data_IF_454599847801
#
_entry.id   IF_454599847801
#
_cell.length_a   1.000
_cell.length_b   1.000
_cell.length_c   1.000
_cell.angle_alpha   90.00
_cell.angle_beta   90.00
_cell.angle_gamma   90.00
#
_symmetry.space_group_name_H-M   'P 1'
#
loop_
_entity.id
_entity.type
_entity.pdbx_description
1 polymer ?
#
# COMPACT_ATOMS: atom_id res chain seq x y z
N UNK A 1 31.34 -65.45 25.51
CA UNK A 1 31.04 -64.18 26.09
C UNK A 1 30.68 -63.23 24.35
N UNK A 2 29.79 -62.45 23.89
CA UNK A 2 29.59 -61.91 23.40
C UNK A 2 27.92 -60.28 24.12
N UNK A 3 28.93 -59.46 24.31
CA UNK A 3 28.07 -58.37 24.31
C UNK A 3 28.12 -57.40 23.27
N UNK A 4 27.03 -56.80 23.29
CA UNK A 4 26.79 -55.40 21.87
C UNK A 4 25.26 -55.33 22.02
N UNK A 5 24.35 -54.82 23.44
CA UNK A 5 24.09 -53.37 22.83
C UNK A 5 23.30 -52.65 21.47
N UNK A 6 22.08 -52.51 21.87
CA UNK A 6 20.85 -51.98 21.19
C UNK A 6 21.40 -50.38 20.91
N UNK A 7 20.71 -50.32 19.80
CA UNK A 7 21.40 -48.47 19.39
C UNK A 7 19.84 -48.08 19.26
N UNK A 8 19.32 -47.34 19.96
CA UNK A 8 18.29 -46.20 19.54
C UNK A 8 18.69 -45.35 18.40
N UNK A 9 17.50 -45.51 17.42
CA UNK A 9 17.33 -44.73 16.20
C UNK A 9 16.56 -43.07 16.51
N UNK A 10 17.75 -42.09 16.35
CA UNK A 10 16.56 -40.80 16.79
C UNK A 10 16.61 -40.37 15.55
N UNK A 11 14.74 -40.49 15.16
CA UNK A 11 14.03 -39.76 14.58
C UNK A 11 13.91 -38.26 14.96
N UNK A 12 15.29 -37.55 14.24
CA UNK A 12 15.01 -36.22 13.94
C UNK A 12 13.89 -35.50 13.30
N UNK A 13 12.94 -35.22 14.04
CA UNK A 13 12.34 -34.38 14.01
C UNK A 13 12.45 -33.32 13.15
N UNK A 14 11.95 -32.78 11.86
CA UNK A 14 12.47 -31.54 11.20
C UNK A 14 11.10 -30.39 11.77
N UNK A 15 11.89 -29.60 12.49
CA UNK A 15 11.00 -28.87 13.02
C UNK A 15 10.77 -27.84 11.68
N UNK A 16 9.14 -27.22 10.99
CA UNK A 16 9.72 -26.15 10.22
C UNK A 16 10.20 -25.02 10.47
N UNK A 17 11.02 -24.31 9.91
CA UNK A 17 11.17 -23.13 10.40
C UNK A 17 10.12 -22.14 9.50
N UNK A 18 9.28 -21.71 10.47
CA UNK A 18 8.27 -20.71 10.58
C UNK A 18 9.54 -19.82 10.26
N UNK A 19 10.21 -19.11 9.25
CA UNK A 19 10.64 -18.06 8.87
C UNK A 19 9.50 -16.96 9.07
N UNK A 20 8.97 -16.47 10.05
CA UNK A 20 8.23 -15.43 10.46
C UNK A 20 8.56 -14.31 10.00
N UNK A 21 8.00 -13.90 8.89
CA UNK A 21 8.58 -12.42 8.01
C UNK A 21 8.74 -11.49 9.50
N UNK A 22 10.36 -11.03 9.31
CA UNK A 22 10.44 -10.08 10.13
C UNK A 22 9.50 -9.10 9.25
N UNK A 23 9.04 -8.56 10.59
CA UNK A 23 8.19 -7.19 10.39
C UNK A 23 9.34 -6.27 9.36
N UNK A 24 9.49 -6.02 8.54
CA UNK A 24 10.84 -5.02 8.18
C UNK A 24 10.32 -4.00 9.03
N UNK A 25 11.49 -2.92 9.65
CA UNK A 25 11.50 -2.24 10.42
C UNK A 25 11.64 -0.70 9.60
N UNK A 26 10.83 -0.37 8.66
CA UNK A 26 10.28 1.26 8.42
C UNK A 26 10.38 2.12 8.92
N UNK A 27 11.57 3.32 9.68
CA UNK A 27 10.98 4.41 10.47
C UNK A 27 10.64 5.27 9.43
N UNK A 28 9.96 6.43 10.05
CA UNK A 28 9.27 7.12 9.70
C UNK A 28 9.90 8.34 9.33
N UNK A 29 10.34 8.77 8.18
CA UNK A 29 11.40 9.77 7.80
C UNK A 29 11.23 10.44 6.61
N UNK A 30 10.28 9.71 5.91
CA UNK A 30 9.69 10.03 4.47
C UNK A 30 8.45 11.10 4.53
N UNK A 31 8.12 12.52 3.63
CA UNK A 31 7.59 12.63 4.11
C UNK A 31 6.21 12.46 2.67
N UNK A 32 5.06 12.73 2.97
CA UNK A 32 4.26 12.40 1.28
C UNK A 32 2.78 12.82 1.34
N UNK A 33 2.38 13.57 -0.05
CA UNK A 33 1.29 13.64 0.54
C UNK A 33 0.60 12.93 -0.99
N UNK A 34 -0.77 12.75 -0.15
CA UNK A 34 -2.12 11.12 -0.99
C UNK A 34 -2.68 12.38 -1.95
N UNK A 35 -3.39 12.33 -3.30
CA UNK A 35 -3.86 13.03 -3.73
C UNK A 35 -3.80 14.49 -4.00
N UNK A 36 -2.32 14.91 -4.08
CA UNK A 36 -1.75 16.13 -3.46
C UNK A 36 -2.88 17.61 -4.47
N UNK A 37 -3.95 17.12 -5.07
CA UNK A 37 -4.15 18.44 -5.70
C UNK A 37 -6.02 18.18 -4.99
N UNK A 38 -6.08 17.38 -4.64
CA UNK A 38 -7.55 16.88 -3.93
C UNK A 38 -7.21 17.43 -1.77
N UNK A 39 -7.51 18.62 -1.89
CA UNK A 39 -7.64 19.14 -0.69
C UNK A 39 -8.67 18.73 0.36
N UNK A 40 -10.10 17.84 -0.21
CA UNK A 40 -10.21 16.84 1.06
C UNK A 40 -9.65 16.12 1.60
N UNK A 41 -8.74 15.50 1.18
CA UNK A 41 -7.78 14.45 0.82
C UNK A 41 -8.36 12.88 1.45
N UNK A 42 -8.85 12.60 0.11
CA UNK A 42 -10.00 11.64 0.10
C UNK A 42 -9.51 10.41 -1.11
N UNK A 43 -9.68 9.35 -1.02
CA UNK A 43 -9.46 8.42 -1.75
C UNK A 43 -11.05 7.74 -2.12
N UNK A 44 -12.03 8.03 -3.15
CA UNK A 44 -12.86 7.04 -3.84
C UNK A 44 -12.42 5.41 -4.72
N UNK A 45 -12.46 4.54 -4.12
CA UNK A 45 -11.71 3.13 -4.42
C UNK A 45 -12.93 2.87 -5.73
N UNK A 46 -14.27 3.35 -5.81
CA UNK A 46 -15.22 3.06 -6.87
C UNK A 46 -14.98 3.84 -7.92
N UNK A 47 -14.20 5.01 -8.09
CA UNK A 47 -14.82 6.09 -8.99
C UNK A 47 -13.47 6.19 -9.38
N UNK A 48 -12.02 6.16 -8.80
CA UNK A 48 -10.60 5.83 -9.30
C UNK A 48 -10.38 4.07 -9.68
N UNK A 49 -9.28 4.27 -10.89
CA UNK A 49 -8.29 2.97 -10.82
C UNK A 49 -7.20 3.11 -9.91
N UNK A 50 -6.63 4.20 -10.01
CA UNK A 50 -5.41 4.63 -9.69
C UNK A 50 -5.18 6.01 -8.29
N UNK A 51 -4.51 5.68 -7.37
CA UNK A 51 -4.22 6.99 -6.57
C UNK A 51 -2.99 7.47 -6.91
N UNK A 52 -2.65 8.72 -6.84
CA UNK A 52 -1.74 9.52 -7.04
C UNK A 52 -1.05 10.02 -5.52
N UNK A 53 0.60 9.56 -5.26
CA UNK A 53 1.10 10.13 -4.51
C UNK A 53 2.30 10.88 -4.82
N UNK A 54 2.92 12.47 -3.95
CA UNK A 54 4.07 12.83 -4.29
C UNK A 54 4.30 12.73 -3.04
N UNK A 55 5.94 12.19 -2.81
CA UNK A 55 7.03 11.90 -1.79
C UNK A 55 7.85 13.39 -2.16
N UNK A 56 8.00 13.71 -1.02
CA UNK A 56 8.56 15.23 -0.80
C UNK A 56 10.29 14.92 -0.54
N UNK A 57 10.95 16.26 -0.49
CA UNK A 57 12.38 15.60 0.05
C UNK A 57 12.01 15.70 1.65
N UNK A 58 12.83 15.11 2.53
CA UNK A 58 13.05 15.44 3.73
C UNK A 58 14.58 14.96 4.54
N UNK A 59 14.47 15.64 5.91
CA UNK A 59 15.77 15.86 6.26
C UNK A 59 15.48 15.51 8.04
N UNK A 60 16.36 14.34 7.95
CA UNK A 60 16.20 14.00 9.64
C UNK A 60 17.55 13.26 9.94
N UNK A 61 17.53 12.83 11.45
CA UNK A 61 18.42 12.60 12.11
C UNK A 61 18.41 10.40 12.16
N UNK A 62 19.11 10.11 11.30
CA UNK A 62 19.54 9.03 11.05
C UNK A 62 19.69 7.78 12.59
N UNK A 63 19.85 6.68 12.39
CA UNK A 63 20.05 5.70 13.82
C UNK A 63 21.01 6.38 14.72
N UNK A 64 22.78 6.56 13.38
CA UNK A 64 24.05 6.66 13.69
C UNK A 64 23.72 8.26 14.33
N UNK A 65 22.70 9.20 14.38
CA UNK A 65 22.65 10.35 15.01
C UNK A 65 23.14 10.73 14.23
N UNK A 66 23.23 11.24 12.70
CA UNK A 66 23.98 11.73 11.29
C UNK A 66 22.82 12.12 11.17
N UNK A 67 22.86 13.14 10.42
CA UNK A 67 21.84 14.19 9.53
C UNK A 67 21.45 13.83 8.17
N UNK A 68 20.64 13.20 7.71
CA UNK A 68 20.70 12.47 6.36
C UNK A 68 19.33 13.22 5.60
N UNK A 69 19.22 13.31 4.22
CA UNK A 69 18.62 13.57 3.33
C UNK A 69 17.84 12.66 2.21
N UNK A 70 16.51 12.51 2.38
CA UNK A 70 16.09 11.92 1.34
C UNK A 70 15.81 12.38 0.64
N UNK A 71 16.28 12.37 -0.69
CA UNK A 71 15.85 13.24 -1.49
C UNK A 71 15.30 11.91 -2.80
N UNK A 72 13.90 12.09 -2.96
CA UNK A 72 12.79 11.24 -4.00
C UNK A 72 13.39 11.30 -5.31
N UNK A 73 14.33 12.41 -5.97
CA UNK A 73 14.71 12.34 -7.48
C UNK A 73 15.71 12.00 -7.70
N UNK A 74 16.33 11.55 -6.71
CA UNK A 74 17.68 10.93 -6.85
C UNK A 74 17.62 9.20 -6.61
N UNK A 75 16.67 8.67 -6.06
CA UNK A 75 16.18 7.29 -5.80
C UNK A 75 15.72 6.73 -7.08
N UNK A 76 16.13 5.64 -6.78
CA UNK A 76 15.77 4.09 -7.50
C UNK A 76 14.36 4.08 -6.76
N UNK A 77 13.24 3.84 -7.92
CA UNK A 77 11.89 3.92 -7.78
C UNK A 77 11.40 2.42 -7.37
N UNK A 78 11.27 2.20 -5.45
CA UNK A 78 11.46 1.14 -4.98
C UNK A 78 9.85 1.04 -4.55
N UNK A 79 9.08 1.91 -4.58
CA UNK A 79 7.87 2.31 -3.35
C UNK A 79 6.94 1.22 -3.60
N UNK A 80 6.38 1.06 -2.37
CA UNK A 80 5.15 0.18 -2.27
C UNK A 80 4.32 0.99 -1.12
N UNK A 81 3.03 1.17 -1.72
CA UNK A 81 1.60 1.94 -1.20
C UNK A 81 0.89 1.57 -1.05
N UNK A 82 0.22 2.02 0.27
CA UNK A 82 -1.43 1.08 0.58
C UNK A 82 -1.92 0.72 1.95
N UNK A 83 -2.65 0.04 2.58
CA UNK A 83 -2.92 -0.28 3.92
C UNK A 83 -1.75 -0.78 4.49
N UNK A 84 -1.53 -0.24 5.93
CA UNK A 84 -0.74 -0.61 6.90
C UNK A 84 -0.28 -2.39 6.67
N UNK A 85 -1.34 -2.77 6.70
CA UNK A 85 -1.69 -4.61 6.87
C UNK A 85 -0.90 -5.12 5.83
N UNK A 86 -1.25 -4.58 4.48
CA UNK A 86 -1.00 -5.17 3.12
C UNK A 86 0.41 -4.68 3.02
N UNK A 87 1.04 -3.66 3.73
CA UNK A 87 2.56 -3.71 3.09
C UNK A 87 3.28 -4.54 4.54
N UNK A 88 3.05 -4.45 5.87
CA UNK A 88 3.44 -5.80 6.83
C UNK A 88 4.23 -6.89 6.37
N UNK A 89 2.82 -7.06 5.23
CA UNK A 89 2.86 -8.91 4.82
C UNK A 89 3.73 -8.81 3.36
N UNK A 90 4.58 -7.68 3.47
CA UNK A 90 5.20 -8.00 2.01
C UNK A 90 4.41 -6.74 0.91
N UNK A 91 3.00 -6.78 0.92
CA UNK A 91 2.10 -6.31 -0.02
C UNK A 91 2.17 -5.07 -0.65
N UNK A 92 0.84 -4.72 -0.52
CA UNK A 92 0.96 -2.97 -1.03
C UNK A 92 1.42 -2.44 -3.08
N UNK A 93 0.76 -1.90 -3.14
CA UNK A 93 0.44 -1.47 -4.57
C UNK A 93 2.12 -1.25 -5.30
N UNK A 94 2.79 -1.45 -6.14
CA UNK A 94 3.88 -0.17 -6.43
C UNK A 94 3.57 0.11 -8.07
N UNK A 95 4.12 1.47 -7.98
CA UNK A 95 4.43 1.90 -8.70
C UNK A 95 3.58 1.90 -10.74
N UNK A 96 2.93 2.39 -11.36
CA UNK A 96 2.97 1.77 -12.68
C UNK A 96 3.59 2.34 -13.47
N UNK A 97 5.14 3.26 -13.24
CA UNK A 97 5.79 4.14 -13.84
C UNK A 97 7.00 4.52 -12.91
N UNK A 98 7.60 5.40 -13.47
CA UNK A 98 9.02 6.00 -12.94
C UNK A 98 8.57 7.04 -11.80
N UNK A 99 7.39 7.86 -12.02
CA UNK A 99 6.91 8.51 -11.45
C UNK A 99 7.29 10.12 -12.27
N UNK A 100 6.64 11.23 -12.43
CA UNK A 100 7.29 12.51 -12.45
C UNK A 100 7.35 13.51 -11.33
N UNK A 101 8.48 14.65 -11.52
CA UNK A 101 8.96 15.02 -11.26
C UNK A 101 8.25 16.60 -11.58
N UNK A 102 7.80 16.91 -10.01
CA UNK A 102 7.32 18.17 -10.18
C UNK A 102 8.21 19.24 -9.34
N UNK A 103 8.75 20.36 -9.53
CA UNK A 103 9.28 21.66 -9.27
C UNK A 103 7.87 22.17 -8.47
N UNK A 104 8.41 23.28 -7.39
CA UNK A 104 7.51 23.94 -7.04
C UNK A 104 7.23 25.05 -7.68
N UNK A 105 5.60 25.46 -7.69
CA UNK A 105 5.63 26.93 -8.54
C UNK A 105 6.15 27.71 -8.39
N UNK A 106 6.41 28.43 -7.34
CA UNK A 106 7.10 29.60 -7.16
C UNK A 106 8.82 29.12 -6.45
N UNK A 107 9.61 29.56 -6.74
CA UNK A 107 11.05 29.46 -6.10
C UNK A 107 11.37 30.18 -4.64
N UNK A 108 10.50 31.13 -4.39
CA UNK A 108 10.40 31.82 -3.49
C UNK A 108 9.75 30.90 -1.83
N UNK A 109 9.44 30.07 -2.45
CA UNK A 109 8.65 28.87 -1.29
C UNK A 109 10.16 28.37 -1.00
N UNK A 110 10.38 27.46 0.38
CA UNK A 110 11.56 26.52 0.63
C UNK A 110 10.67 25.51 0.01
N UNK A 111 9.92 25.22 -0.80
CA UNK A 111 9.19 23.91 -1.27
C UNK A 111 10.00 23.37 -1.90
N UNK A 112 10.66 22.00 -1.64
CA UNK A 112 11.42 21.32 -2.81
C UNK A 112 10.57 20.59 -3.84
N UNK A 113 11.40 19.62 -4.86
CA UNK A 113 11.05 19.06 -5.77
C UNK A 113 10.38 17.92 -5.24
N UNK A 114 9.16 17.34 -5.79
CA UNK A 114 8.38 16.14 -5.15
C UNK A 114 8.27 15.18 -6.52
N UNK A 115 8.44 14.35 -6.05
CA UNK A 115 8.69 12.86 -7.15
C UNK A 115 7.17 12.24 -6.64
N UNK A 116 5.79 12.69 -8.14
CA UNK A 116 4.89 11.92 -7.95
C UNK A 116 4.78 10.61 -8.47
N UNK A 117 3.89 9.75 -7.90
CA UNK A 117 3.89 8.24 -8.08
C UNK A 117 2.65 7.60 -7.99
N UNK A 118 1.97 7.33 -9.03
CA UNK A 118 0.58 6.77 -9.67
C UNK A 118 0.85 5.14 -9.29
N UNK A 119 -0.32 4.77 -8.54
CA UNK A 119 -0.25 3.39 -7.59
C UNK A 119 -2.09 2.55 -8.17
N UNK A 120 -1.74 1.84 -8.61
CA UNK A 120 -3.23 0.77 -8.97
C UNK A 120 -3.93 0.64 -7.48
N UNK A 121 -5.35 1.03 -7.73
CA UNK A 121 -5.87 0.82 -6.24
C UNK A 121 -6.12 -0.61 -6.20
N UNK A 122 -6.28 -1.47 -7.17
CA UNK A 122 -6.26 -3.09 -6.76
C UNK A 122 -5.68 -3.90 -5.64
N UNK A 123 -4.36 -3.36 -6.06
CA UNK A 123 -3.27 -3.67 -5.20
C UNK A 123 -2.82 -3.14 -3.65
N UNK A 124 -3.41 -1.94 -3.47
CA UNK A 124 -3.71 -1.22 -2.05
C UNK A 124 -3.62 -1.75 -0.95
N UNK A 125 -4.31 -2.69 -0.67
CA UNK A 125 -5.02 -3.31 0.63
C UNK A 125 -5.63 -2.52 0.68
N UNK A 126 -6.71 -1.30 0.23
CA UNK A 126 -7.60 -0.28 1.05
C UNK A 126 -9.28 -0.93 0.71
N UNK A 127 -9.78 -1.20 1.80
CA UNK A 127 -10.63 -1.44 1.43
C UNK A 127 -11.90 -0.31 1.99
N UNK A 128 -12.01 0.29 2.54
CA UNK A 128 -12.61 1.54 2.49
C UNK A 128 -13.13 1.47 4.31
N UNK A 129 -13.08 2.69 4.62
CA UNK A 129 -13.19 2.70 6.10
C UNK A 129 -11.16 3.12 6.88
N UNK A 130 -10.45 3.20 5.84
CA UNK A 130 -8.78 3.65 6.82
C UNK A 130 -8.86 5.28 6.56
N UNK A 131 -8.44 5.82 7.93
CA UNK A 131 -8.05 7.33 7.84
C UNK A 131 -6.95 7.54 7.86
N UNK A 132 -5.83 6.93 7.42
CA UNK A 132 -4.16 6.83 7.08
C UNK A 132 -4.16 5.49 5.77
N UNK A 133 -3.19 6.05 4.80
CA UNK A 133 -2.38 5.05 3.93
C UNK A 133 -0.98 5.20 4.23
N UNK A 134 -0.19 4.28 4.02
CA UNK A 134 1.23 4.53 3.81
C UNK A 134 1.68 4.27 2.37
N UNK A 135 3.04 4.56 2.52
CA UNK A 135 3.99 4.54 2.07
C UNK A 135 6.01 4.30 2.47
N UNK A 136 6.05 2.77 1.26
CA UNK A 136 7.12 2.01 2.00
C UNK A 136 8.26 2.35 1.05
N UNK A 137 9.44 3.04 1.27
CA UNK A 137 10.41 3.12 -0.02
C UNK A 137 11.76 1.72 0.47
N UNK A 138 11.78 0.72 -0.56
CA UNK A 138 12.71 -0.04 -0.30
C UNK A 138 13.88 0.05 -0.43
N UNK A 139 15.55 0.56 -0.06
CA UNK A 139 16.61 0.66 0.34
C UNK A 139 16.81 -0.26 -1.05
N UNK A 140 16.79 -1.84 -0.86
CA UNK A 140 17.26 -2.64 -1.75
C UNK A 140 16.29 -3.67 -2.22
N UNK A 141 16.34 -4.86 -3.15
CA UNK A 141 15.37 -5.80 -2.94
C UNK A 141 15.25 -6.98 -2.17
N UNK A 142 15.46 -6.88 -0.76
CA UNK A 142 15.36 -7.48 0.02
C UNK A 142 13.77 -6.89 0.55
N UNK A 143 13.32 -5.92 0.62
CA UNK A 143 12.34 -5.40 1.42
C UNK A 143 12.07 -5.09 2.71
N UNK A 144 13.47 -5.71 3.17
CA UNK A 144 13.85 -5.48 4.52
C UNK A 144 14.10 -3.94 5.42
N UNK A 145 14.28 -3.47 4.31
CA UNK A 145 14.83 -1.89 4.80
C UNK A 145 14.85 -0.75 4.12
N UNK A 146 14.49 0.04 4.55
CA UNK A 146 14.04 1.38 3.88
C UNK A 146 13.47 2.29 4.85
N UNK A 147 12.60 3.22 4.34
CA UNK A 147 11.98 4.40 5.13
C UNK A 147 10.73 4.30 4.88
N UNK A 148 9.58 4.84 6.09
CA UNK A 148 8.16 4.90 5.55
C UNK A 148 7.71 6.28 5.61
N UNK A 149 6.46 6.26 5.49
CA UNK A 149 5.72 7.75 5.30
C UNK A 149 4.34 7.48 5.31
N UNK A 150 3.27 8.50 5.84
CA UNK A 150 2.16 7.96 5.94
C UNK A 150 1.50 9.38 5.64
N UNK A 151 0.05 9.30 5.14
CA UNK A 151 -0.84 10.71 5.15
C UNK A 151 -1.85 9.92 5.48
N UNK A 152 -2.71 10.97 6.33
CA UNK A 152 -3.97 11.06 6.84
C UNK A 152 -5.25 11.12 5.82
N UNK A 153 -6.29 9.84 5.71
CA UNK A 153 -6.80 10.47 3.99
C UNK A 153 -8.16 9.51 4.51
N UNK A 154 -9.02 9.88 3.76
CA UNK A 154 -10.28 9.13 3.70
C UNK A 154 -10.85 8.43 2.84
N UNK A 155 -10.90 6.82 2.98
CA UNK A 155 -10.93 6.01 1.93
C UNK A 155 -12.04 5.66 2.12
N UNK A 156 -12.85 5.77 0.39
CA UNK A 156 -14.47 5.35 0.50
C UNK A 156 -14.21 4.08 -0.39
N UNK A 157 -15.21 3.55 0.07
CA UNK A 157 -15.32 2.23 -0.84
C UNK A 157 -17.10 2.66 -1.25
N UNK A 158 -17.32 3.37 -2.25
CA UNK A 158 -19.27 3.10 -3.05
C UNK A 158 -19.46 1.25 -3.16
N UNK A 159 -20.43 0.73 -2.22
CA UNK A 159 -21.24 -0.28 -3.43
C UNK A 159 -21.39 0.14 -4.28
N UNK A 160 -20.90 -0.51 -5.48
CA UNK A 160 -20.78 -0.21 -6.84
C UNK A 160 -22.40 -0.17 -6.97
N UNK A 161 -22.76 1.01 -7.01
CA UNK A 161 -24.36 0.97 -7.29
C UNK A 161 -25.46 0.55 -8.22
N UNK A 162 -26.16 -0.51 -6.89
CA UNK A 162 -26.30 -2.29 -7.75
C UNK A 162 -27.53 -1.64 -8.40
N UNK A 163 -27.64 -0.83 -9.90
CA UNK A 163 -28.32 -1.41 -10.95
C UNK A 163 -28.80 -2.56 -11.17
N UNK A 164 -28.17 -3.47 -10.69
CA UNK A 164 -28.49 -4.94 -10.84
C UNK A 164 -28.97 -5.61 -9.94
N UNK A 165 -28.81 -4.80 -8.38
CA UNK A 165 -30.08 -5.32 -7.64
C UNK A 165 -31.92 -4.42 -7.51
N UNK A 166 -31.44 -3.86 -8.15
CA UNK A 166 -33.21 -2.76 -8.07
C UNK A 166 -33.86 -3.11 -9.55
N UNK A 167 -33.36 -3.65 -10.95
CA UNK A 167 -33.23 -4.14 -11.86
C UNK A 167 -33.53 -5.59 -11.95
N UNK A 168 -32.40 -6.52 -11.54
CA UNK A 168 -33.29 -7.49 -11.21
C UNK A 168 -34.42 -7.66 -10.35
N UNK A 169 -34.61 -7.23 -9.04
CA UNK A 169 -36.01 -7.12 -8.68
C UNK A 169 -37.36 -5.98 -8.93
N UNK A 170 -36.91 -5.16 -10.26
CA UNK A 170 -37.86 -5.28 -11.50
C UNK A 170 -38.34 -6.03 -12.34
N UNK A 171 -37.26 -6.57 -12.52
CA UNK A 171 -37.92 -7.73 -13.55
C UNK A 171 -38.72 -9.08 -12.82
N UNK A 172 -38.15 -9.41 -11.56
CA UNK A 172 -38.98 -10.30 -10.74
C UNK A 172 -40.38 -9.69 -10.63
N UNK A 173 -40.42 -8.23 -9.85
CA UNK A 173 -41.76 -8.07 -9.68
C UNK A 173 -42.33 -7.40 -10.93
N UNK A 174 -41.83 -7.21 -11.97
CA UNK A 174 -42.50 -6.78 -13.44
C UNK A 174 -43.12 -8.00 -14.41
N UNK A 175 -42.64 -9.71 -14.10
CA UNK A 175 -43.17 -10.22 -14.36
C UNK A 175 -44.29 -10.82 -14.50
N UNK A 176 -45.10 -10.64 -13.29
CA UNK A 176 -46.96 -10.94 -12.92
C UNK A 176 -47.48 -10.57 -13.58
N UNK A 177 -47.78 -9.42 -14.19
CA UNK A 177 -48.58 -8.93 -14.79
C UNK A 177 -49.03 -9.28 -16.28
N UNK A 178 -48.93 -10.11 -17.34
CA UNK A 178 -48.95 -10.72 -18.27
C UNK A 178 -49.06 -12.00 -18.22
N UNK A 179 -50.55 -11.79 -17.43
CA UNK A 179 -51.34 -13.10 -17.67
C UNK A 179 -53.04 -12.94 -17.74
N UNK A 180 -53.94 -12.12 -18.42
CA UNK A 180 -55.02 -11.80 -18.34
C UNK A 180 -55.37 -12.53 -19.92
N UNK A 181 -56.58 -13.15 -19.27
CA UNK A 181 -57.70 -13.59 -20.21
C UNK A 181 -57.37 -13.86 -21.70
N UNK A 182 -57.66 -15.21 -22.44
CA UNK A 182 -59.15 -15.42 -22.73
C UNK A 182 -59.20 -16.67 -22.76
#
# INVERSE_FOLDING_TARGET
MLKGTLGAGATAAAVPSLSGVAAAHFPVEIAIEIQPENAENFIDLSDHEAVTVAVKQSEFINSDGDSETFDPTERAVRYRFGSRLALEDGGGARPIDDGEITEPEDEATDDQSSLVLTFPVDEMGLDGGEETAWLYWERDESGHHGYAGFDSVRVYRGYSSGSGLIEQLRQLLGGEAASSSD
#
